data_IF_124267576045
#
_entry.id   IF_124267576045
#
_cell.length_a   1.000
_cell.length_b   1.000
_cell.length_c   1.000
_cell.angle_alpha   90.00
_cell.angle_beta   90.00
_cell.angle_gamma   90.00
#
_symmetry.space_group_name_H-M   'P 1'
#
loop_
_entity.id
_entity.type
_entity.pdbx_description
1 polymer ?
#
# COMPACT_ATOMS: atom_id res chain seq x y z
N UNK A 1 -5.98 14.41 -36.97
CA UNK A 1 -6.64 14.82 -35.97
C UNK A 1 -7.12 13.39 -35.09
N UNK A 2 -7.30 12.30 -35.29
CA UNK A 2 -7.28 10.98 -33.90
C UNK A 2 -5.95 11.31 -33.39
N UNK A 3 -5.01 11.21 -33.46
CA UNK A 3 -3.41 11.51 -33.45
C UNK A 3 -3.54 12.19 -31.71
N UNK A 4 -4.17 13.49 -32.06
CA UNK A 4 -3.66 14.54 -30.57
C UNK A 4 -5.04 13.99 -29.65
N UNK A 5 -6.09 12.96 -30.01
CA UNK A 5 -6.66 12.74 -29.11
C UNK A 5 -6.20 11.62 -28.22
N UNK A 6 -5.44 10.47 -28.62
CA UNK A 6 -4.85 9.40 -28.45
C UNK A 6 -3.83 9.70 -27.11
N UNK A 7 -3.28 11.63 -27.44
CA UNK A 7 -1.98 11.83 -26.47
C UNK A 7 -3.09 12.50 -25.22
N UNK A 8 -3.85 12.90 -25.57
CA UNK A 8 -5.09 13.80 -24.53
C UNK A 8 -5.62 13.24 -23.56
N UNK A 9 -6.15 12.02 -23.58
CA UNK A 9 -6.54 10.80 -23.15
C UNK A 9 -5.40 10.67 -22.44
N UNK A 10 -4.63 9.95 -22.99
CA UNK A 10 -3.38 9.34 -22.03
C UNK A 10 -3.13 10.02 -21.52
N UNK A 11 -2.62 11.47 -21.36
CA UNK A 11 -2.14 12.49 -20.37
C UNK A 11 -3.21 12.40 -19.37
N UNK A 12 -4.67 13.12 -19.33
CA UNK A 12 -5.58 13.07 -18.17
C UNK A 12 -5.78 12.08 -17.67
N UNK A 13 -5.58 10.78 -18.00
CA UNK A 13 -5.42 9.42 -16.97
C UNK A 13 -4.28 9.60 -16.49
N UNK A 14 -2.97 10.17 -17.00
CA UNK A 14 -2.09 9.82 -16.18
C UNK A 14 -1.98 10.78 -15.45
N UNK A 15 -2.42 11.91 -15.67
CA UNK A 15 -2.66 13.14 -14.35
C UNK A 15 -3.82 12.79 -13.22
N UNK A 16 -4.74 12.08 -13.71
CA UNK A 16 -5.76 11.20 -12.73
C UNK A 16 -5.07 10.32 -11.71
N UNK A 17 -4.25 9.54 -12.68
CA UNK A 17 -3.28 8.02 -12.08
C UNK A 17 -2.36 8.79 -10.57
N UNK A 18 -1.46 9.83 -10.84
CA UNK A 18 -0.50 10.69 -9.92
C UNK A 18 -1.92 11.07 -8.96
N UNK A 19 -2.34 11.54 -9.21
CA UNK A 19 -3.66 12.21 -8.18
C UNK A 19 -3.92 11.06 -6.95
N UNK A 20 -4.41 10.16 -7.65
CA UNK A 20 -4.55 9.01 -6.90
C UNK A 20 -3.30 8.32 -6.27
N UNK A 21 -2.23 8.53 -6.71
CA UNK A 21 -1.18 7.78 -6.04
C UNK A 21 -0.83 8.90 -4.91
N UNK A 22 -1.00 10.22 -5.41
CA UNK A 22 -0.73 11.12 -3.87
C UNK A 22 -1.21 11.06 -2.73
N UNK A 23 -2.80 11.05 -3.31
CA UNK A 23 -3.73 10.72 -2.50
C UNK A 23 -3.79 9.68 -1.46
N UNK A 24 -3.06 8.34 -1.77
CA UNK A 24 -2.84 6.92 -2.00
C UNK A 24 -1.96 7.35 -0.95
N UNK A 25 -0.42 7.97 -1.06
CA UNK A 25 0.87 8.07 0.18
C UNK A 25 0.30 9.46 0.88
N UNK A 26 -0.52 10.00 1.32
CA UNK A 26 -0.82 11.04 2.09
C UNK A 26 -1.39 10.14 2.93
N UNK A 27 -2.30 9.32 2.74
CA UNK A 27 -3.47 8.78 3.32
C UNK A 27 -2.21 8.06 4.43
N UNK A 28 -1.51 7.25 3.71
CA UNK A 28 -0.52 6.30 3.87
C UNK A 28 0.44 6.77 5.15
N UNK A 29 0.88 7.87 4.73
CA UNK A 29 1.90 8.82 5.84
C UNK A 29 1.07 9.29 6.86
N UNK A 30 -0.07 9.21 6.95
CA UNK A 30 -0.85 10.04 7.86
C UNK A 30 -1.31 9.40 8.88
N UNK A 31 -1.62 8.01 8.37
CA UNK A 31 -2.33 7.18 9.28
C UNK A 31 -1.20 6.49 10.49
N UNK A 32 -0.32 6.65 10.91
CA UNK A 32 0.22 5.96 11.61
C UNK A 32 0.20 6.80 13.03
N UNK A 33 0.01 8.18 12.89
CA UNK A 33 -0.28 9.48 13.90
C UNK A 33 -1.35 8.95 13.98
N UNK A 34 -2.50 8.92 13.11
CA UNK A 34 -3.78 8.32 14.34
C UNK A 34 -3.46 7.05 14.78
N UNK A 35 -3.19 6.54 14.66
CA UNK A 35 -3.11 4.68 15.09
C UNK A 35 -2.91 4.92 16.56
N UNK A 36 -1.24 5.69 16.74
CA UNK A 36 -0.96 5.77 17.85
C UNK A 36 -1.62 6.97 18.93
N UNK A 37 -2.09 8.01 18.00
CA UNK A 37 -3.39 8.11 19.03
C UNK A 37 -4.34 7.84 19.63
N UNK A 38 -5.12 6.83 18.95
CA UNK A 38 -6.21 5.83 19.36
C UNK A 38 -5.70 5.01 20.32
N UNK A 39 -4.19 4.28 20.03
CA UNK A 39 -3.45 3.78 21.13
C UNK A 39 -3.14 4.05 22.38
N UNK A 40 -2.73 5.17 22.35
CA UNK A 40 -2.79 5.95 23.35
C UNK A 40 -3.87 6.03 24.56
N UNK A 41 -5.22 6.00 24.17
CA UNK A 41 -6.34 6.13 24.69
C UNK A 41 -6.85 4.71 24.66
N UNK A 42 -6.56 3.65 24.09
CA UNK A 42 -7.26 2.24 23.46
C UNK A 42 -6.13 0.90 23.66
N UNK A 43 -5.35 0.12 24.45
CA UNK A 43 -4.71 -0.33 24.52
C UNK A 43 -4.19 -1.56 24.18
N UNK A 44 -5.71 -1.87 23.17
CA UNK A 44 -5.80 -3.22 22.32
C UNK A 44 -5.46 -2.71 20.90
N UNK A 45 -4.35 -3.47 20.39
CA UNK A 45 -3.90 -3.43 18.87
C UNK A 45 -4.29 -4.42 18.07
N UNK A 46 -4.99 -5.52 18.83
CA UNK A 46 -5.67 -6.43 17.91
C UNK A 46 -7.31 -5.65 17.45
N UNK A 47 -7.74 -5.31 18.22
CA UNK A 47 -9.43 -4.43 17.94
C UNK A 47 -8.80 -3.23 16.84
N UNK A 48 -7.94 -2.47 17.07
CA UNK A 48 -7.28 -1.53 16.34
C UNK A 48 -7.51 -2.13 14.97
N UNK A 49 -6.63 -2.83 15.03
CA UNK A 49 -6.53 -3.55 13.25
C UNK A 49 -7.79 -3.99 12.57
N UNK A 50 -8.65 -5.16 14.05
CA UNK A 50 -10.08 -5.50 13.18
C UNK A 50 -10.62 -4.69 12.84
N UNK A 51 -11.28 -3.21 13.74
CA UNK A 51 -11.81 -1.98 13.23
C UNK A 51 -11.26 -1.20 12.22
N UNK A 52 -10.09 -1.47 11.80
CA UNK A 52 -9.96 -0.60 10.56
C UNK A 52 -9.93 -1.83 9.34
N UNK A 53 -10.17 -2.93 9.44
CA UNK A 53 -10.44 -4.20 7.94
C UNK A 53 -11.92 -3.94 8.26
N UNK A 54 -12.76 -3.76 9.17
CA UNK A 54 -13.87 -4.00 9.08
C UNK A 54 -14.64 -2.71 8.10
N UNK A 55 -13.80 -1.34 8.54
CA UNK A 55 -14.35 -0.10 8.36
C UNK A 55 -14.06 -0.39 7.13
N UNK A 56 -12.47 -0.52 6.20
CA UNK A 56 -12.26 -1.12 4.55
C UNK A 56 -13.67 -1.86 4.17
N UNK A 57 -13.90 -2.87 5.19
CA UNK A 57 -14.92 -3.96 4.14
C UNK A 57 -16.24 -2.75 4.01
N UNK A 58 -16.34 -2.21 5.29
CA UNK A 58 -17.78 -1.14 4.71
C UNK A 58 -17.86 -0.19 3.87
N UNK A 59 -16.47 0.05 3.30
CA UNK A 59 -16.42 1.39 2.44
C UNK A 59 -16.34 0.55 1.09
N UNK A 60 -15.73 -0.42 0.74
CA UNK A 60 -15.39 -1.11 -0.36
C UNK A 60 -16.46 -1.88 -0.70
N UNK A 61 -17.51 -2.32 0.64
CA UNK A 61 -18.90 -3.15 0.32
C UNK A 61 -19.50 -2.54 -0.24
N UNK A 62 -20.08 -1.12 0.76
CA UNK A 62 -20.77 -0.09 0.21
C UNK A 62 -20.79 0.40 -1.33
N UNK A 63 -19.22 0.64 -1.59
CA UNK A 63 -19.15 1.83 -3.03
C UNK A 63 -19.60 0.24 -3.74
N UNK A 64 -19.10 -0.67 -3.73
CA UNK A 64 -19.59 -2.12 -4.42
C UNK A 64 -21.20 -2.05 -4.78
N UNK A 65 -21.63 -2.29 -3.45
CA UNK A 65 -23.26 -2.18 -3.48
C UNK A 65 -23.80 -0.95 -4.47
N UNK A 66 -23.27 0.27 -4.42
CA UNK A 66 -23.86 1.48 -5.50
C UNK A 66 -23.62 1.29 -6.83
N UNK A 67 -22.20 0.65 -7.14
CA UNK A 67 -22.18 0.31 -8.28
C UNK A 67 -22.90 -0.80 -8.65
N UNK A 68 -23.94 -0.41 -9.84
CA UNK A 68 -24.92 -1.41 -10.21
C UNK A 68 -24.47 -2.18 -11.01
N UNK A 69 -22.66 -2.25 -11.23
CA UNK A 69 -22.17 -3.37 -12.46
C UNK A 69 -22.06 -4.58 -11.98
N UNK A 70 -22.35 -5.83 -12.54
CA UNK A 70 -22.29 -7.11 -12.25
C UNK A 70 -20.90 -7.62 -12.66
N UNK A 71 -19.70 -6.60 -11.69
CA UNK A 71 -18.52 -7.33 -11.84
C UNK A 71 -18.43 -9.05 -11.53
N UNK A 72 -17.78 -9.97 -12.46
CA UNK A 72 -17.45 -10.79 -12.46
C UNK A 72 -17.06 -11.30 -11.29
N UNK A 73 -17.91 -12.37 -10.55
CA UNK A 73 -16.68 -12.96 -9.45
C UNK A 73 -15.27 -13.24 -10.08
N UNK A 74 -14.06 -13.36 -9.38
CA UNK A 74 -12.85 -14.03 -10.14
C UNK A 74 -13.26 -15.07 -10.26
N UNK A 75 -12.34 -15.91 -10.64
CA UNK A 75 -12.31 -17.22 -11.38
C UNK A 75 -11.16 -18.18 -10.36
N UNK A 76 -11.58 -19.24 -9.44
CA UNK A 76 -11.29 -20.10 -8.36
C UNK A 76 -10.18 -20.21 -8.14
N UNK A 77 -9.25 -20.14 -9.23
CA UNK A 77 -8.12 -20.51 -9.10
C UNK A 77 -7.29 -19.02 -9.30
N UNK A 78 -7.71 -18.23 -9.15
CA UNK A 78 -7.14 -16.80 -8.28
C UNK A 78 -7.54 -16.58 -6.70
N UNK A 79 -8.55 -17.19 -6.10
CA UNK A 79 -9.03 -17.22 -4.92
C UNK A 79 -7.89 -17.51 -3.79
N UNK A 80 -7.22 -18.55 -4.08
CA UNK A 80 -6.39 -18.78 -3.15
C UNK A 80 -5.57 -17.91 -3.13
N UNK A 81 -4.85 -17.18 -3.96
CA UNK A 81 -3.79 -16.20 -4.27
C UNK A 81 -4.41 -14.52 -3.04
N UNK A 82 -5.68 -14.62 -3.49
CA UNK A 82 -5.80 -13.22 -2.99
C UNK A 82 -6.56 -13.59 -1.62
N UNK A 83 -6.93 -14.54 -1.13
CA UNK A 83 -6.51 -15.14 0.23
C UNK A 83 -5.63 -14.83 1.34
N UNK A 84 -4.45 -15.37 0.29
CA UNK A 84 -3.04 -15.75 0.77
C UNK A 84 -2.90 -14.00 1.14
N UNK A 85 -2.88 -13.36 0.28
CA UNK A 85 -2.87 -11.64 0.15
C UNK A 85 -3.25 -10.86 1.05
N UNK A 86 -4.97 -11.32 1.60
CA UNK A 86 -5.67 -10.84 2.70
C UNK A 86 -5.04 -11.24 3.99
N UNK A 87 -4.71 -12.67 4.38
CA UNK A 87 -3.96 -13.00 5.54
C UNK A 87 -2.31 -12.46 5.46
N UNK A 88 -2.18 -11.71 4.53
CA UNK A 88 -0.73 -11.88 4.63
C UNK A 88 -0.51 -10.09 5.14
N UNK A 89 -1.79 -9.15 4.55
CA UNK A 89 -2.20 -7.61 4.55
C UNK A 89 -2.52 -8.36 6.41
N UNK A 90 -3.46 -8.76 6.31
CA UNK A 90 -4.54 -8.96 8.19
C UNK A 90 -2.79 -9.17 9.18
N UNK A 91 -1.94 -9.87 8.74
CA UNK A 91 -0.58 -10.06 9.38
C UNK A 91 0.15 -8.73 9.67
N UNK A 92 0.27 -8.79 8.41
CA UNK A 92 1.35 -7.50 8.42
C UNK A 92 0.84 -6.00 9.09
N UNK A 93 -0.77 -6.17 9.13
CA UNK A 93 -1.13 -4.55 9.76
C UNK A 93 -1.45 -4.72 11.18
N UNK A 94 -1.35 -6.30 11.72
CA UNK A 94 -1.42 -6.22 12.89
C UNK A 94 0.11 -6.30 13.89
N UNK A 95 1.08 -6.67 13.29
CA UNK A 95 2.25 -6.45 13.71
C UNK A 95 2.41 -4.81 13.52
N UNK A 96 2.35 -4.13 12.69
CA UNK A 96 1.87 -2.60 12.48
C UNK A 96 1.83 -2.15 13.73
N UNK A 97 0.54 -2.58 14.29
CA UNK A 97 -0.17 -2.37 15.32
C UNK A 97 0.42 -2.21 16.49
N UNK A 98 1.11 -3.35 16.69
CA UNK A 98 2.06 -4.19 17.54
C UNK A 98 3.70 -3.14 17.57
N UNK A 99 4.09 -2.85 16.58
CA UNK A 99 5.22 -1.86 16.57
C UNK A 99 5.13 -0.58 16.90
N UNK A 100 3.67 0.23 16.44
CA UNK A 100 3.66 1.41 17.05
C UNK A 100 3.17 1.52 18.48
N UNK A 101 3.30 0.35 19.18
CA UNK A 101 3.18 0.53 20.37
C UNK A 101 4.80 1.16 21.21
N UNK A 102 5.31 0.05 21.10
CA UNK A 102 6.30 -0.46 21.17
C UNK A 102 7.37 0.82 20.78
N UNK A 103 7.60 1.57 19.12
CA UNK A 103 8.32 2.17 18.47
C UNK A 103 8.03 3.03 18.11
N UNK A 104 8.54 4.79 18.21
CA UNK A 104 8.33 6.03 17.60
C UNK A 104 7.92 5.81 16.08
N UNK A 105 6.50 6.21 15.36
CA UNK A 105 6.20 6.20 14.23
C UNK A 105 7.18 6.55 13.40
N UNK A 106 8.33 7.44 13.14
CA UNK A 106 8.63 7.76 12.40
C UNK A 106 10.44 6.49 12.10
N UNK A 107 10.45 6.03 13.42
CA UNK A 107 11.28 4.95 12.82
C UNK A 107 10.55 3.22 12.42
N UNK A 108 9.24 3.48 12.94
CA UNK A 108 8.37 2.20 12.39
C UNK A 108 8.17 2.41 10.76
N UNK A 109 7.63 3.70 10.11
CA UNK A 109 7.60 3.90 8.73
C UNK A 109 8.92 4.11 8.28
N UNK A 110 10.15 4.20 9.02
CA UNK A 110 11.26 4.51 8.28
C UNK A 110 11.33 2.72 7.84
N UNK A 111 11.59 2.36 8.83
CA UNK A 111 11.30 0.64 8.01
C UNK A 111 10.42 -0.07 7.56
N UNK A 112 9.19 0.50 7.38
CA UNK A 112 8.39 0.01 6.57
C UNK A 112 8.67 0.63 4.51
N UNK A 113 9.84 1.75 4.55
CA UNK A 113 10.04 1.90 3.09
C UNK A 113 11.31 0.67 2.89
N UNK A 114 11.76 -0.48 3.92
CA UNK A 114 11.74 -1.58 3.23
C UNK A 114 11.09 -2.31 2.42
N UNK A 115 9.78 -2.16 2.19
CA UNK A 115 8.89 -2.70 1.07
C UNK A 115 8.85 -2.31 -0.21
N UNK A 116 9.91 -1.36 -0.29
CA UNK A 116 9.94 -0.70 -1.78
C UNK A 116 10.87 -1.32 -2.73
N UNK A 117 12.24 -1.56 -1.67
CA UNK A 117 13.33 -2.55 -2.55
C UNK A 117 12.82 -3.98 -2.36
N UNK A 118 12.12 -4.13 -1.36
CA UNK A 118 11.29 -6.11 -0.99
C UNK A 118 10.44 -6.10 -2.99
N UNK A 119 9.58 -5.19 -2.81
CA UNK A 119 8.60 -5.48 -4.25
C UNK A 119 8.76 -5.34 -5.56
N UNK A 120 10.13 -4.12 -5.40
CA UNK A 120 10.79 -4.12 -6.79
C UNK A 120 12.09 -5.23 -7.27
N UNK A 121 12.68 -5.58 -6.30
CA UNK A 121 13.47 -7.97 -6.17
C UNK A 121 11.98 -8.31 -6.47
N UNK A 122 11.03 -8.91 -5.48
CA UNK A 122 10.31 -9.79 -5.81
C UNK A 122 9.22 -9.77 -6.46
N UNK A 123 8.84 -8.85 -7.32
CA UNK A 123 7.51 -8.75 -7.77
C UNK A 123 7.67 -9.03 -9.50
N UNK A 124 8.74 -8.63 -10.13
CA UNK A 124 9.59 -9.47 -11.57
C UNK A 124 9.55 -11.02 -11.70
N UNK A 125 10.32 -11.88 -9.96
CA UNK A 125 10.14 -13.22 -9.83
C UNK A 125 9.20 -14.05 -9.40
N UNK A 126 7.72 -12.74 -9.47
CA UNK A 126 6.39 -13.53 -8.86
C UNK A 126 5.99 -13.43 -9.93
N UNK A 127 5.73 -12.17 -10.67
CA UNK A 127 4.88 -11.64 -12.17
C UNK A 127 5.55 -12.34 -13.27
N UNK A 128 6.93 -12.35 -13.88
CA UNK A 128 7.53 -12.40 -14.50
C UNK A 128 8.00 -11.57 -15.06
N UNK A 129 9.37 -11.46 -15.88
CA UNK A 129 10.03 -10.26 -16.53
C UNK A 129 9.56 -9.90 -17.37
N UNK A 130 8.41 -10.48 -18.11
CA UNK A 130 7.62 -10.21 -18.80
C UNK A 130 6.76 -8.79 -18.86
N UNK A 131 5.92 -8.50 -18.00
CA UNK A 131 5.42 -7.73 -17.20
C UNK A 131 5.85 -6.79 -16.60
N UNK A 132 7.34 -7.03 -15.81
CA UNK A 132 7.30 -6.10 -15.15
C UNK A 132 8.99 -6.14 -15.09
N UNK A 133 9.84 -4.69 -16.06
CA UNK A 133 11.35 -4.98 -16.35
C UNK A 133 11.99 -3.85 -14.85
N UNK A 134 12.56 -4.45 -14.64
CA UNK A 134 14.10 -4.00 -13.60
C UNK A 134 14.54 -2.58 -14.54
N UNK A 135 13.70 -1.62 -14.44
CA UNK A 135 15.08 -0.60 -15.04
C UNK A 135 15.95 0.11 -13.85
N UNK A 136 17.10 0.49 -14.55
CA UNK A 136 18.29 1.12 -13.73
C UNK A 136 17.91 2.29 -12.66
N UNK A 137 16.97 3.00 -13.80
CA UNK A 137 16.28 3.86 -12.79
C UNK A 137 15.34 3.90 -11.18
N UNK A 138 14.62 2.64 -11.66
CA UNK A 138 14.03 2.27 -10.43
C UNK A 138 15.16 1.26 -9.29
N UNK A 139 16.70 1.15 -9.80
CA UNK A 139 16.80 0.49 -8.97
C UNK A 139 17.38 1.51 -7.85
N UNK A 140 18.14 2.39 -8.50
CA UNK A 140 19.00 3.80 -7.83
C UNK A 140 17.83 4.42 -7.23
N UNK A 141 16.36 4.65 -7.40
CA UNK A 141 15.49 5.43 -6.63
C UNK A 141 15.25 4.12 -5.47
N UNK A 142 14.93 3.07 -5.37
CA UNK A 142 14.88 2.23 -4.10
C UNK A 142 16.35 1.97 -3.69
N UNK A 143 17.20 2.36 -4.01
CA UNK A 143 18.78 2.62 -3.25
C UNK A 143 18.73 3.93 -2.51
N UNK A 144 18.39 5.27 -3.00
CA UNK A 144 18.05 5.93 -2.26
C UNK A 144 17.06 6.10 -1.30
N UNK A 145 15.70 5.44 -1.72
CA UNK A 145 14.63 5.49 -0.44
C UNK A 145 15.19 4.60 0.99
N UNK A 146 16.13 3.60 0.66
CA UNK A 146 17.20 2.38 1.61
C UNK A 146 17.78 3.61 2.86
N UNK A 147 18.99 3.77 1.61
CA UNK A 147 19.98 5.08 2.12
C UNK A 147 18.89 6.09 3.15
N UNK A 148 18.05 6.80 2.77
CA UNK A 148 17.39 7.70 3.43
C UNK A 148 16.35 7.06 4.65
N UNK A 149 16.33 5.97 4.37
CA UNK A 149 15.43 5.54 5.90
C UNK A 149 16.62 4.74 7.05
N UNK A 150 17.89 4.84 6.34
CA UNK A 150 18.95 4.57 7.47
C UNK A 150 19.47 5.42 7.72
N UNK A 151 19.58 6.45 7.16
CA UNK A 151 19.92 8.02 7.92
C UNK A 151 18.64 8.41 8.76
N UNK A 152 17.44 8.22 8.89
CA UNK A 152 16.84 8.61 9.61
C UNK A 152 16.61 8.06 10.42
N UNK A 153 16.61 6.62 10.61
CA UNK A 153 16.43 5.57 12.08
C UNK A 153 17.98 5.82 12.96
N UNK A 154 19.14 6.26 12.27
CA UNK A 154 20.42 6.59 12.89
C UNK A 154 20.16 7.98 13.75
N UNK A 155 19.23 8.99 13.34
CA UNK A 155 18.85 10.44 13.90
C UNK A 155 18.20 10.65 14.65
N UNK A 156 16.82 9.72 15.18
CA UNK A 156 15.78 9.17 15.79
C UNK A 156 16.31 8.56 16.98
#
# INVERSE_FOLDING_TARGET
>A
MADRMSVRWFSTKTHLGIGWGLGAAICWAIDPVFIRWGLARFHSPLWGAALSLLACLGIYGGLLALRRRSDRLPPASILGWQIGAAILVALSTWIKWLALQEVPAGITLALGRLSVPLVVILSPLIIGRSLERLTLRLGIGAGLITIGTMLLIRSG
#
